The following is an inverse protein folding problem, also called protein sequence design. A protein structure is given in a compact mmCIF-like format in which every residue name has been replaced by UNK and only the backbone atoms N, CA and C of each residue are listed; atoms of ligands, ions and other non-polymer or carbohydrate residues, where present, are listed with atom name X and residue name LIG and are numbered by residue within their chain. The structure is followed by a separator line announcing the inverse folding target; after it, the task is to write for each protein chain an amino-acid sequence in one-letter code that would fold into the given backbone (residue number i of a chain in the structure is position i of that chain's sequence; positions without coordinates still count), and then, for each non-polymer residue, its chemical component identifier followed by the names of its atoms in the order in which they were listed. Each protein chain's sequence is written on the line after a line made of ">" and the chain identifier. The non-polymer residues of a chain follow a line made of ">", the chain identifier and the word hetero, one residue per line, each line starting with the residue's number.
data_IF_930140340389
#
_entry.id   IF_930140340389
#
_cell.length_a   1.000
_cell.length_b   1.000
_cell.length_c   1.000
_cell.angle_alpha   90.00
_cell.angle_beta   90.00
_cell.angle_gamma   90.00
#
_symmetry.space_group_name_H-M   'P 1'
#
loop_
_entity.id
_entity.type
_entity.pdbx_description
1 polymer ?
#
# COMPACT_ATOMS: atom_id res chain seq x y z
N UNK A 1 12.34 -4.07 6.29
CA UNK A 1 11.33 -4.47 7.20
C UNK A 1 11.46 -5.77 7.21
N UNK A 2 10.88 -7.29 8.38
CA UNK A 2 11.36 -8.68 8.77
C UNK A 2 10.13 -8.62 8.94
N UNK A 3 9.61 -10.19 8.37
CA UNK A 3 8.78 -10.92 9.32
C UNK A 3 9.35 -12.23 9.19
N UNK A 4 9.03 -12.63 10.83
CA UNK A 4 9.35 -14.02 11.08
C UNK A 4 8.89 -15.17 12.04
N UNK A 5 9.17 -16.11 11.83
CA UNK A 5 8.69 -17.22 12.60
C UNK A 5 10.13 -18.28 13.06
N UNK A 6 9.84 -19.33 13.83
CA UNK A 6 10.64 -19.82 14.49
C UNK A 6 11.51 -20.80 13.19
N UNK A 7 11.20 -20.94 12.04
CA UNK A 7 11.77 -21.67 10.30
C UNK A 7 11.95 -20.91 9.45
N UNK A 8 11.62 -19.84 9.60
CA UNK A 8 11.44 -18.72 8.27
C UNK A 8 11.46 -17.21 8.60
N UNK A 9 12.23 -16.44 8.13
CA UNK A 9 12.86 -15.26 8.00
C UNK A 9 12.58 -14.64 6.72
N UNK A 10 11.53 -13.84 7.02
CA UNK A 10 11.42 -12.73 5.21
C UNK A 10 11.66 -11.73 5.69
N UNK A 11 12.67 -11.04 4.80
CA UNK A 11 13.27 -10.18 4.08
C UNK A 11 12.57 -9.24 3.00
N UNK A 12 11.78 -8.09 3.88
CA UNK A 12 11.04 -7.38 2.91
C UNK A 12 11.36 -6.07 2.23
N UNK A 13 10.40 -5.82 1.04
CA UNK A 13 10.74 -4.57 0.70
C UNK A 13 9.25 -4.19 0.88
N UNK A 14 9.09 -2.57 1.00
CA UNK A 14 7.90 -2.54 1.40
C UNK A 14 7.65 -1.05 0.72
N UNK A 15 6.53 -0.67 -0.14
CA UNK A 15 5.98 -0.13 -0.58
C UNK A 15 4.67 0.22 -0.72
N UNK A 16 4.28 1.44 0.28
CA UNK A 16 2.93 1.51 0.86
C UNK A 16 2.55 3.12 0.30
N UNK A 17 2.44 3.83 -0.46
CA UNK A 17 1.79 5.49 -0.95
C UNK A 17 0.18 4.98 -0.69
N UNK A 18 -0.39 5.91 -0.11
CA UNK A 18 -1.49 5.30 0.10
C UNK A 18 -2.89 5.61 -0.92
N UNK A 19 -3.80 4.51 -1.35
CA UNK A 19 -4.80 5.01 -2.15
C UNK A 19 -5.55 5.84 -2.50
N UNK A 20 -5.87 6.14 -0.84
CA UNK A 20 -7.04 7.10 -0.73
C UNK A 20 -6.58 8.28 0.15
N UNK A 21 -6.79 9.36 -0.11
CA UNK A 21 -6.01 10.98 0.60
C UNK A 21 -7.28 11.41 1.34
N UNK A 22 -7.39 11.14 2.66
CA UNK A 22 -8.68 11.75 3.49
C UNK A 22 -7.99 13.15 3.45
N UNK A 23 -9.21 14.16 3.45
CA UNK A 23 -8.73 15.28 3.35
C UNK A 23 -9.53 15.96 4.73
N UNK A 24 -8.45 16.86 5.45
CA UNK A 24 -9.22 18.03 6.22
C UNK A 24 -9.91 18.55 5.62
N UNK A 25 -11.23 18.94 6.14
CA UNK A 25 -11.71 19.92 5.83
C UNK A 25 -12.51 21.24 7.08
N UNK A 26 -13.27 22.21 6.65
CA UNK A 26 -13.36 22.77 7.61
C UNK A 26 -15.48 22.91 7.06
N UNK A 27 -16.67 23.27 8.14
CA UNK A 27 -17.31 23.51 7.57
C UNK A 27 -18.05 25.15 7.57
N UNK A 28 -18.14 25.93 6.72
CA UNK A 28 -18.56 26.74 6.47
C UNK A 28 -20.49 27.37 5.83
N UNK A 29 -21.00 27.96 6.83
CA UNK A 29 -22.06 28.26 6.52
C UNK A 29 -22.75 29.20 5.56
N UNK A 30 -21.20 29.99 4.84
CA UNK A 30 -21.26 30.37 3.80
C UNK A 30 -20.12 30.65 3.20
N UNK A 31 -20.02 30.84 1.90
CA UNK A 31 -19.22 30.46 0.87
C UNK A 31 -17.63 32.05 2.04
N UNK A 32 -16.42 31.09 1.53
CA UNK A 32 -15.29 32.11 2.35
C UNK A 32 -15.21 33.52 1.29
N UNK A 33 -15.35 34.23 1.87
CA UNK A 33 -15.01 35.52 1.49
C UNK A 33 -13.91 36.39 1.79
N UNK A 34 -12.92 37.30 0.65
CA UNK A 34 -11.81 37.81 0.56
C UNK A 34 -11.93 39.44 0.47
N UNK A 35 -11.55 40.22 0.22
CA UNK A 35 -11.48 41.42 0.35
C UNK A 35 -11.63 41.88 -0.80
N UNK A 36 -11.98 41.06 -1.88
CA UNK A 36 -12.69 41.21 -3.05
C UNK A 36 -13.98 40.29 -2.93
N UNK A 37 -14.43 39.79 -2.02
CA UNK A 37 -15.78 38.86 -2.12
C UNK A 37 -15.58 37.45 -1.87
N UNK A 38 -16.31 36.79 -2.58
CA UNK A 38 -16.24 34.75 -2.44
C UNK A 38 -15.06 34.95 -3.61
N UNK A 39 -14.33 34.18 -2.09
CA UNK A 39 -13.14 33.39 -2.61
C UNK A 39 -13.53 32.28 -3.83
N UNK A 40 -12.77 32.63 -4.96
CA UNK A 40 -12.91 31.51 -5.97
C UNK A 40 -12.25 30.02 -5.64
N UNK A 41 -13.29 28.57 -6.17
CA UNK A 41 -13.56 27.77 -6.26
C UNK A 41 -11.47 26.79 -6.32
N UNK A 42 -11.03 27.12 -5.10
CA UNK A 42 -9.43 26.22 -6.04
C UNK A 42 -8.51 27.45 -5.48
N UNK A 43 -8.77 28.65 -5.39
CA UNK A 43 -7.99 29.38 -4.47
C UNK A 43 -6.91 29.13 -3.51
N UNK A 44 -5.64 29.32 -3.12
CA UNK A 44 -5.07 29.14 -2.05
C UNK A 44 -5.52 30.37 -1.07
N UNK A 45 -6.17 30.46 0.08
CA UNK A 45 -6.72 31.34 0.86
C UNK A 45 -6.18 30.94 2.22
N UNK A 46 -6.45 31.49 3.35
CA UNK A 46 -6.47 31.44 4.92
C UNK A 46 -7.86 31.23 5.51
N UNK A 47 -8.14 30.63 6.44
CA UNK A 47 -8.86 29.93 7.14
C UNK A 47 -9.28 31.24 8.23
N UNK A 48 -9.95 32.11 8.32
CA UNK A 48 -10.16 32.85 9.79
C UNK A 48 -10.69 31.87 10.74
N UNK A 49 -10.04 32.11 11.66
CA UNK A 49 -10.39 31.59 13.09
C UNK A 49 -10.11 30.05 12.88
N UNK A 50 -9.28 29.67 12.43
CA UNK A 50 -9.02 28.53 12.38
C UNK A 50 -8.96 27.70 13.93
N UNK A 51 -8.42 28.21 15.05
CA UNK A 51 -7.93 27.92 16.00
C UNK A 51 -9.45 27.64 16.92
N UNK A 52 -10.53 28.27 16.70
CA UNK A 52 -11.92 27.97 16.92
C UNK A 52 -12.65 27.27 16.14
N UNK A 53 -12.41 27.16 14.87
CA UNK A 53 -12.89 26.29 14.10
C UNK A 53 -13.04 24.39 14.25
N UNK A 54 -14.30 23.93 14.05
CA UNK A 54 -14.08 22.16 13.97
C UNK A 54 -13.14 21.95 12.70
N UNK A 55 -13.00 20.86 13.01
CA UNK A 55 -12.09 20.28 11.76
C UNK A 55 -12.88 18.62 11.40
N UNK A 56 -12.70 18.61 10.39
CA UNK A 56 -12.95 16.60 10.33
C UNK A 56 -12.46 15.94 9.18
N UNK A 57 -12.40 14.79 9.16
CA UNK A 57 -11.82 14.52 8.16
C UNK A 57 -12.84 14.19 6.90
N UNK A 58 -12.86 14.55 6.03
CA UNK A 58 -13.66 13.90 4.75
C UNK A 58 -13.90 12.80 4.57
N UNK A 59 -14.63 11.95 3.84
CA UNK A 59 -14.98 10.74 3.31
C UNK A 59 -15.60 11.02 1.99
N UNK A 60 -15.20 10.21 1.32
CA UNK A 60 -16.23 9.90 0.47
C UNK A 60 -17.62 9.95 0.37
N UNK A 61 -18.94 10.39 0.42
CA UNK A 61 -20.07 9.85 0.39
C UNK A 61 -20.65 11.19 1.77
N UNK A 62 -19.85 11.94 1.94
CA UNK A 62 -20.67 12.89 2.94
C UNK A 62 -20.50 12.84 4.17
N UNK A 63 -19.73 11.53 4.62
CA UNK A 63 -19.25 11.30 6.23
C UNK A 63 -18.39 12.11 6.49
N UNK A 64 -18.32 12.77 7.66
CA UNK A 64 -17.51 13.39 8.32
C UNK A 64 -16.72 12.80 9.63
N UNK A 65 -15.74 12.67 9.94
CA UNK A 65 -15.24 12.57 11.07
C UNK A 65 -14.84 13.54 11.65
N UNK A 66 -15.09 13.90 12.97
CA UNK A 66 -14.48 15.32 14.02
C UNK A 66 -13.56 14.97 14.15
N UNK A 67 -12.52 16.00 14.15
CA UNK A 67 -11.17 15.56 14.57
C UNK A 67 -11.38 16.68 16.10
N UNK A 68 -10.44 16.84 17.27
CA UNK A 68 -9.72 17.81 18.05
C UNK A 68 -8.39 17.81 17.55
N UNK A 69 -7.80 19.16 18.20
CA UNK A 69 -6.81 19.97 18.15
C UNK A 69 -5.96 19.19 19.73
N UNK A 70 -4.89 18.26 19.18
CA UNK A 70 -4.08 18.33 20.78
C UNK A 70 -3.17 19.16 20.37
N UNK A 71 -2.64 19.67 21.49
CA UNK A 71 -1.16 20.32 22.01
C UNK A 71 -0.22 19.39 22.51
N UNK A 72 0.59 19.06 22.10
CA UNK A 72 1.65 18.00 22.80
C UNK A 72 3.26 18.47 22.63
N UNK A 73 3.79 19.00 23.31
CA UNK A 73 5.53 19.56 23.28
C UNK A 73 5.53 20.61 22.41
N UNK A 74 4.48 21.55 22.39
CA UNK A 74 4.55 22.05 21.52
C UNK A 74 4.31 22.17 19.80
N UNK A 75 4.16 21.06 19.09
CA UNK A 75 3.31 20.48 18.00
C UNK A 75 2.02 20.25 18.11
N UNK A 76 1.53 20.91 17.14
CA UNK A 76 -0.26 20.98 17.07
C UNK A 76 -0.53 19.82 16.22
N UNK A 77 -1.40 18.85 16.52
CA UNK A 77 -1.66 16.97 16.18
C UNK A 77 -2.86 17.40 16.23
N UNK A 78 -3.64 16.56 15.00
CA UNK A 78 -5.51 16.16 14.99
C UNK A 78 -5.38 14.80 15.60
N UNK A 79 -6.03 14.49 16.90
CA UNK A 79 -6.76 13.50 17.12
C UNK A 79 -8.20 13.19 16.51
N UNK A 80 -8.81 12.02 16.68
CA UNK A 80 -10.38 11.74 16.26
C UNK A 80 -10.69 12.29 17.80
N UNK A 81 -11.57 13.15 17.82
CA UNK A 81 -13.05 13.45 18.42
C UNK A 81 -13.83 12.39 19.08
N UNK A 82 -13.55 11.23 19.28
CA UNK A 82 -14.28 9.94 19.80
C UNK A 82 -14.40 9.86 21.14
N UNK A 83 -15.29 9.76 21.76
CA UNK A 83 -15.53 9.51 22.99
C UNK A 83 -14.60 7.64 23.01
N UNK A 84 -14.03 7.65 24.23
CA UNK A 84 -13.87 6.45 24.83
C UNK A 84 -14.62 5.10 24.68
N UNK A 85 -15.76 5.72 23.78
CA UNK A 85 -16.51 4.61 23.94
C UNK A 85 -16.78 3.36 22.29
N UNK A 86 -15.92 2.48 22.58
CA UNK A 86 -15.56 1.38 21.46
C UNK A 86 -16.46 1.39 20.26
N UNK A 87 -17.95 1.27 20.59
CA UNK A 87 -19.28 1.44 19.12
C UNK A 87 -18.85 2.41 18.30
N UNK A 88 -18.45 3.99 18.88
CA UNK A 88 -18.39 4.67 18.02
C UNK A 88 -16.62 4.60 17.06
N UNK A 89 -15.84 4.50 17.88
CA UNK A 89 -14.70 3.98 17.31
C UNK A 89 -15.04 2.83 15.86
N UNK A 90 -15.78 1.59 15.92
CA UNK A 90 -16.21 1.14 15.11
C UNK A 90 -16.65 1.41 13.88
N UNK A 91 -17.79 2.25 14.58
CA UNK A 91 -18.17 2.62 13.37
C UNK A 91 -17.75 3.60 12.24
N UNK A 92 -16.84 4.61 13.37
CA UNK A 92 -16.14 5.35 12.12
C UNK A 92 -15.05 4.54 11.37
N UNK A 93 -14.51 3.28 11.98
CA UNK A 93 -13.52 2.48 11.25
C UNK A 93 -14.25 1.91 10.13
N UNK A 94 -15.72 1.20 10.45
CA UNK A 94 -16.25 0.85 9.26
C UNK A 94 -16.56 1.82 7.87
N UNK A 95 -16.56 3.10 8.51
CA UNK A 95 -16.95 4.19 7.75
C UNK A 95 -15.61 4.53 6.88
N UNK A 96 -14.36 4.17 7.30
CA UNK A 96 -13.14 4.25 7.02
C UNK A 96 -12.80 3.27 5.64
N UNK A 97 -13.25 2.14 5.90
CA UNK A 97 -12.94 0.93 5.36
C UNK A 97 -13.83 1.08 4.46
N UNK A 98 -15.63 1.46 4.22
CA UNK A 98 -16.10 0.99 3.22
C UNK A 98 -15.77 2.20 1.91
N UNK A 99 -15.43 3.64 2.26
CA UNK A 99 -14.76 4.86 1.73
C UNK A 99 -13.22 3.94 1.10
N UNK A 100 -12.43 3.03 1.47
CA UNK A 100 -11.77 3.03 1.04
C UNK A 100 -11.91 2.02 0.43
N UNK A 101 -12.73 0.52 0.32
CA UNK A 101 -13.11 -0.03 -0.63
C UNK A 101 -13.51 0.71 -1.54
N UNK A 102 -14.71 1.70 -1.61
CA UNK A 102 -15.34 1.90 -2.73
C UNK A 102 -13.84 2.71 -3.58
N UNK A 103 -12.86 3.73 -3.14
CA UNK A 103 -11.63 4.14 -3.60
C UNK A 103 -10.84 2.99 -4.63
N UNK A 104 -10.83 1.99 -3.93
CA UNK A 104 -10.38 1.06 -4.60
C UNK A 104 -10.99 0.45 -6.03
N UNK A 105 -12.46 -0.15 -6.05
CA UNK A 105 -13.34 -0.39 -6.91
C UNK A 105 -13.14 0.67 -7.90
N UNK A 106 -13.12 1.78 -7.32
CA UNK A 106 -13.00 3.37 -8.72
C UNK A 106 -11.76 3.08 -9.18
N UNK A 107 -10.71 2.84 -8.72
CA UNK A 107 -9.16 2.71 -8.66
C UNK A 107 -9.04 1.60 -9.82
N UNK A 108 -9.91 0.51 -9.59
CA UNK A 108 -9.73 -0.85 -10.61
C UNK A 108 -9.93 -1.20 -11.69
N UNK A 109 -11.28 0.37 -11.86
CA UNK A 109 -11.96 -0.22 -13.09
C UNK A 109 -11.80 1.51 -13.49
N UNK A 110 -10.46 2.01 -13.49
CA UNK A 110 -10.22 3.22 -13.86
C UNK A 110 -11.13 4.19 -14.41
N UNK A 111 -11.51 4.35 -12.73
CA UNK A 111 -12.79 5.52 -12.55
C UNK A 111 -14.07 5.79 -13.35
N UNK A 112 -13.68 4.73 -14.75
CA UNK A 112 -15.31 4.89 -15.62
C UNK A 112 -16.65 5.15 -15.05
N UNK A 113 -17.03 5.03 -14.20
CA UNK A 113 -18.01 5.21 -13.36
C UNK A 113 -17.95 6.88 -12.71
N UNK A 114 -17.09 7.15 -12.53
CA UNK A 114 -16.82 8.12 -11.30
C UNK A 114 -15.80 8.71 -11.22
N UNK A 115 -15.18 9.45 -12.43
CA UNK A 115 -13.98 10.30 -12.69
C UNK A 115 -13.57 11.34 -11.57
N UNK A 116 -14.88 12.05 -10.90
CA UNK A 116 -14.26 12.92 -10.15
C UNK A 116 -14.01 12.48 -8.67
N UNK A 117 -13.84 10.89 -8.11
CA UNK A 117 -13.59 10.74 -6.94
C UNK A 117 -11.98 10.04 -7.15
N UNK A 118 -11.31 9.66 -8.95
CA UNK A 118 -9.91 10.31 -8.96
C UNK A 118 -9.28 11.07 -8.34
N UNK A 119 -9.93 12.22 -8.04
CA UNK A 119 -9.12 13.43 -7.21
C UNK A 119 -8.61 13.47 -5.87
N UNK A 120 -8.92 12.16 -5.10
CA UNK A 120 -8.81 11.77 -3.95
C UNK A 120 -7.98 10.76 -3.67
N UNK A 121 -7.67 10.52 -4.88
CA UNK A 121 -6.22 9.24 -4.76
C UNK A 121 -4.98 10.10 -5.38
N UNK A 122 -3.97 9.21 -4.39
CA UNK A 122 -2.39 9.48 -5.12
C UNK A 122 -2.04 9.37 -6.33
N UNK A 123 -1.40 10.51 -7.73
CA UNK A 123 -1.01 9.93 -8.59
C UNK A 123 -2.22 10.54 -9.54
N UNK A 124 -3.55 11.16 -9.24
CA UNK A 124 -4.42 11.88 -10.08
C UNK A 124 -4.42 12.90 -10.67
N UNK A 125 -3.52 13.82 -10.66
CA UNK A 125 -3.05 14.93 -10.71
C UNK A 125 -2.54 14.76 -12.73
N UNK A 126 -3.62 14.72 -13.55
CA UNK A 126 -3.44 14.96 -14.99
C UNK A 126 -2.14 15.19 -15.61
N UNK A 127 -1.64 14.86 -17.17
CA UNK A 127 -0.81 15.63 -17.87
C UNK A 127 0.92 15.54 -17.50
N UNK A 128 1.03 16.16 -16.60
CA UNK A 128 2.09 16.50 -15.87
C UNK A 128 2.67 15.48 -14.74
N UNK A 129 1.52 14.93 -14.37
CA UNK A 129 2.09 13.70 -13.01
C UNK A 129 1.82 12.89 -13.71
N UNK A 130 2.94 11.86 -14.46
CA UNK A 130 2.90 10.27 -15.20
C UNK A 130 3.08 9.34 -14.54
N UNK A 131 2.41 8.66 -13.79
CA UNK A 131 2.29 7.73 -12.82
C UNK A 131 3.17 8.00 -11.68
N UNK A 132 3.76 8.57 -11.18
CA UNK A 132 4.81 8.97 -10.28
C UNK A 132 4.23 8.79 -9.19
N UNK A 133 2.75 9.05 -8.70
CA UNK A 133 2.37 8.65 -7.21
C UNK A 133 1.29 7.89 -7.39
N UNK A 134 1.69 7.08 -8.10
CA UNK A 134 0.58 5.60 -8.15
C UNK A 134 0.56 4.88 -6.81
N UNK A 135 -0.72 4.51 -6.51
CA UNK A 135 -1.01 4.43 -5.07
C UNK A 135 -0.12 2.54 -4.52
N UNK A 136 0.62 2.34 -3.62
CA UNK A 136 1.58 1.15 -3.14
C UNK A 136 2.08 0.65 -4.17
N UNK A 137 2.45 -0.65 -4.68
CA UNK A 137 3.39 -1.06 -5.86
C UNK A 137 3.07 -0.61 -7.28
N UNK A 138 1.53 -0.14 -7.59
CA UNK A 138 1.23 -0.16 -9.04
C UNK A 138 1.83 0.84 -9.62
N UNK A 139 3.32 1.68 -8.80
CA UNK A 139 4.21 2.69 -9.78
C UNK A 139 4.99 1.71 -10.15
N UNK A 140 5.08 2.00 -11.60
CA UNK A 140 6.61 0.70 -12.43
C UNK A 140 7.37 0.88 -11.93
N UNK A 141 8.03 1.83 -11.94
CA UNK A 141 9.48 2.56 -11.08
C UNK A 141 9.80 1.89 -9.82
N UNK A 142 8.66 1.96 -8.72
CA UNK A 142 8.68 0.96 -7.63
C UNK A 142 8.18 -0.65 -7.73
N UNK A 143 7.59 -1.35 -8.69
CA UNK A 143 8.52 -2.54 -9.24
C UNK A 143 9.15 -2.38 -9.70
N UNK A 144 9.99 -2.12 -10.53
CA UNK A 144 11.30 -2.31 -11.27
C UNK A 144 12.30 -2.27 -9.88
N UNK A 145 12.27 -1.51 -8.92
CA UNK A 145 13.27 -1.27 -8.11
C UNK A 145 12.93 -2.30 -6.79
N UNK A 146 11.75 -2.64 -6.53
CA UNK A 146 11.16 -3.79 -5.57
C UNK A 146 12.09 -4.71 -5.96
N UNK A 147 11.63 -5.45 -7.19
CA UNK A 147 12.56 -6.63 -7.97
C UNK A 147 14.16 -6.45 -7.30
N UNK A 148 14.45 -5.58 -7.90
CA UNK A 148 16.11 -5.71 -8.01
C UNK A 148 16.29 -5.41 -6.43
N UNK A 149 15.78 -4.94 -5.34
CA UNK A 149 16.18 -5.45 -3.91
C UNK A 149 16.03 -6.76 -3.70
N UNK A 150 15.03 -7.37 -4.28
CA UNK A 150 14.91 -9.01 -3.72
C UNK A 150 15.51 -9.50 -4.64
N UNK A 151 16.32 -9.12 -5.97
CA UNK A 151 17.66 -9.92 -6.23
C UNK A 151 18.92 -9.90 -5.54
N UNK A 152 19.03 -8.61 -4.99
CA UNK A 152 20.09 -8.27 -3.70
C UNK A 152 19.99 -8.73 -2.64
N UNK A 153 19.16 -8.82 -2.31
CA UNK A 153 18.76 -9.66 -0.93
C UNK A 153 18.89 -11.80 -1.25
N UNK A 154 18.20 -11.88 -2.13
CA UNK A 154 18.43 -13.25 -2.34
C UNK A 154 20.04 -13.76 -2.70
N UNK A 155 20.57 -12.74 -3.19
CA UNK A 155 22.01 -13.00 -3.84
C UNK A 155 23.18 -12.90 -2.52
N UNK A 156 22.05 -11.89 -1.60
CA UNK A 156 23.39 -11.75 -0.49
C UNK A 156 22.80 -12.72 0.97
N UNK A 157 21.66 -13.26 1.09
CA UNK A 157 21.32 -13.64 2.83
C UNK A 157 20.35 -14.87 2.04
N UNK A 158 20.35 -15.21 1.06
CA UNK A 158 19.45 -16.15 0.46
C UNK A 158 20.44 -17.86 0.07
N UNK A 159 21.06 -16.89 -0.86
CA UNK A 159 22.47 -17.99 -1.34
C UNK A 159 22.89 -18.27 -0.40
N UNK A 160 23.38 -19.82 -0.60
CA UNK A 160 24.24 -20.05 0.51
C UNK A 160 23.49 -20.92 1.74
N UNK A 161 22.40 -20.56 1.96
CA UNK A 161 21.58 -20.83 3.26
C UNK A 161 20.99 -22.30 3.09
N UNK A 162 21.28 -23.34 3.39
CA UNK A 162 21.60 -24.61 2.77
C UNK A 162 19.89 -25.28 3.36
N UNK A 163 19.10 -24.54 4.81
CA UNK A 163 18.07 -24.94 5.23
C UNK A 163 16.94 -24.13 4.79
N UNK A 164 17.48 -23.12 3.76
CA UNK A 164 16.29 -22.22 2.76
C UNK A 164 15.59 -21.87 3.75
N UNK A 165 15.77 -20.93 4.87
CA UNK A 165 15.01 -20.63 5.80
C UNK A 165 14.47 -18.79 5.52
N UNK A 166 15.46 -18.31 4.69
CA UNK A 166 15.40 -17.21 4.15
C UNK A 166 14.57 -16.92 2.70
N UNK A 167 13.65 -16.02 3.09
CA UNK A 167 12.58 -15.55 2.21
C UNK A 167 12.77 -14.15 2.17
N UNK A 168 12.27 -13.86 0.74
CA UNK A 168 12.12 -12.43 -0.21
C UNK A 168 10.86 -12.12 -0.28
N UNK A 169 10.30 -10.71 -0.09
CA UNK A 169 8.88 -10.24 0.15
C UNK A 169 9.08 -8.89 -0.69
N UNK A 170 7.90 -8.76 -1.43
CA UNK A 170 7.52 -7.62 -1.74
C UNK A 170 6.47 -7.52 -0.92
N UNK A 171 6.07 -5.95 0.29
CA UNK A 171 4.83 -5.60 0.46
C UNK A 171 4.04 -3.97 0.51
N UNK A 172 2.89 -4.33 0.12
CA UNK A 172 2.23 -3.39 -0.21
C UNK A 172 0.91 -3.09 0.67
N UNK A 173 0.34 -1.53 0.82
CA UNK A 173 -1.01 -1.98 1.05
C UNK A 173 -1.78 -2.54 0.00
N UNK A 174 -1.62 -1.76 -1.41
CA UNK A 174 -2.75 -2.40 -2.61
C UNK A 174 -1.76 -3.22 -3.25
N UNK A 175 -2.57 -4.07 -4.27
CA UNK A 175 -1.91 -4.99 -5.22
C UNK A 175 -1.66 -4.43 -6.41
N UNK A 176 -1.05 -4.37 -7.76
CA UNK A 176 -0.35 -3.83 -8.73
C UNK A 176 -1.21 -3.86 -9.56
N UNK A 177 -2.95 -3.43 -9.67
CA UNK A 177 -3.85 -4.12 -10.32
C UNK A 177 -3.84 -3.26 -11.71
N UNK A 178 -3.34 -2.27 -11.94
CA UNK A 178 -3.02 -1.97 -13.55
C UNK A 178 -1.73 -2.32 -13.87
N UNK A 179 -0.27 -2.44 -13.15
CA UNK A 179 0.68 -2.98 -13.74
C UNK A 179 1.03 -4.67 -13.29
N UNK A 180 0.13 -5.40 -12.95
CA UNK A 180 0.84 -6.44 -12.26
C UNK A 180 1.21 -7.72 -13.65
N UNK A 181 -0.18 -7.79 -14.35
CA UNK A 181 -0.17 -8.63 -15.53
C UNK A 181 1.06 -8.27 -16.19
N UNK A 182 1.78 -7.20 -16.64
CA UNK A 182 2.98 -7.25 -17.44
C UNK A 182 4.39 -6.90 -16.61
N UNK A 183 4.20 -6.64 -15.33
CA UNK A 183 5.50 -6.37 -14.79
C UNK A 183 5.61 -7.26 -13.55
N UNK A 184 5.10 -8.20 -13.16
CA UNK A 184 5.03 -8.72 -11.88
C UNK A 184 4.43 -10.58 -12.22
N UNK A 185 3.59 -10.11 -12.64
CA UNK A 185 3.13 -11.97 -12.78
C UNK A 185 4.00 -13.29 -13.50
N UNK A 186 4.65 -12.86 -14.23
CA UNK A 186 5.89 -13.52 -14.45
C UNK A 186 7.16 -13.51 -14.00
N UNK A 187 7.23 -13.22 -13.06
CA UNK A 187 8.25 -13.42 -11.95
C UNK A 187 7.86 -14.44 -10.53
N UNK A 188 6.45 -14.40 -10.85
CA UNK A 188 5.91 -15.41 -9.38
C UNK A 188 6.54 -16.79 -9.70
N UNK A 189 6.56 -17.35 -10.90
CA UNK A 189 7.15 -18.81 -10.85
C UNK A 189 8.64 -18.83 -11.60
N UNK A 190 8.75 -17.62 -11.62
CA UNK A 190 10.72 -17.70 -12.64
C UNK A 190 11.56 -17.87 -11.33
N UNK A 191 12.25 -18.03 -12.07
CA UNK A 191 13.79 -18.87 -10.91
C UNK A 191 14.82 -17.97 -11.50
N UNK A 192 15.92 -17.29 -10.93
CA UNK A 192 17.45 -17.19 -11.93
C UNK A 192 18.34 -17.65 -11.04
N UNK A 193 19.28 -17.79 -11.61
CA UNK A 193 20.65 -18.53 -11.31
C UNK A 193 21.75 -17.57 -11.42
N UNK A 194 23.04 -17.74 -11.37
CA UNK A 194 24.14 -17.47 -11.95
C UNK A 194 24.46 -18.71 -13.30
N UNK A 195 25.42 -18.32 -13.94
CA UNK A 195 26.06 -18.85 -15.22
C UNK A 195 26.95 -19.93 -14.79
N UNK A 196 27.88 -19.77 -13.93
CA UNK A 196 28.69 -20.40 -13.15
C UNK A 196 27.88 -21.60 -12.31
N UNK A 197 26.66 -21.38 -12.14
CA UNK A 197 26.07 -22.59 -11.28
C UNK A 197 25.67 -23.88 -12.72
N UNK A 198 25.76 -23.31 -13.75
CA UNK A 198 25.19 -24.38 -14.39
C UNK A 198 26.29 -25.61 -15.10
N UNK A 199 25.83 -26.68 -14.63
CA UNK A 199 26.86 -27.97 -14.56
C UNK A 199 26.91 -28.31 -16.13
N UNK A 200 25.77 -28.51 -16.62
CA UNK A 200 25.66 -29.70 -17.64
C UNK A 200 24.58 -29.32 -19.06
N UNK A 201 25.77 -28.77 -20.17
CA UNK A 201 24.17 -28.47 -21.64
C UNK A 201 24.38 -29.56 -22.53
N UNK A 202 23.26 -30.75 -22.22
CA UNK A 202 23.19 -31.58 -23.43
C UNK A 202 22.09 -31.01 -24.19
N UNK A 203 22.56 -30.56 -25.35
CA UNK A 203 21.24 -29.91 -26.73
C UNK A 203 20.96 -28.64 -26.15
N UNK A 204 18.89 -29.01 -25.67
CA UNK A 204 18.56 -28.06 -25.38
C UNK A 204 18.12 -28.12 -23.47
N UNK A 205 18.81 -29.23 -23.23
CA UNK A 205 18.79 -29.34 -21.57
C UNK A 205 19.78 -28.76 -20.64
N UNK A 206 19.73 -28.23 -19.81
CA UNK A 206 20.30 -27.52 -19.14
C UNK A 206 20.52 -28.08 -17.80
N UNK A 207 21.42 -28.46 -16.76
CA UNK A 207 21.39 -28.81 -15.73
C UNK A 207 21.87 -28.13 -14.38
N UNK A 208 21.35 -27.09 -13.47
CA UNK A 208 21.73 -27.02 -11.93
C UNK A 208 20.75 -27.32 -11.39
N UNK A 209 21.98 -26.86 -9.84
CA UNK A 209 21.41 -27.54 -8.68
C UNK A 209 20.22 -26.50 -8.08
N UNK A 210 19.30 -27.59 -7.38
CA UNK A 210 17.98 -26.74 -7.16
C UNK A 210 18.62 -25.13 -6.09
N UNK A 211 19.12 -25.85 -5.10
CA UNK A 211 19.94 -24.83 -4.01
C UNK A 211 20.64 -23.46 -4.74
N UNK A 212 20.82 -23.53 -6.32
CA UNK A 212 21.76 -22.35 -7.08
C UNK A 212 20.38 -21.32 -7.48
N UNK A 213 18.87 -22.52 -7.63
CA UNK A 213 18.34 -21.25 -8.24
C UNK A 213 16.76 -20.86 -6.97
N UNK A 214 17.26 -19.52 -7.07
CA UNK A 214 16.87 -18.50 -6.82
C UNK A 214 15.56 -17.89 -7.27
N UNK A 215 14.41 -17.46 -6.28
CA UNK A 215 13.25 -16.77 -7.09
C UNK A 215 13.75 -15.26 -7.04
N UNK A 216 12.63 -14.91 -8.09
CA UNK A 216 12.84 -13.12 -8.14
C UNK A 216 11.97 -12.34 -6.88
N UNK A 217 11.04 -13.23 -5.94
CA UNK A 217 10.54 -12.97 -4.85
C UNK A 217 9.77 -14.52 -4.43
N UNK A 218 9.56 -14.54 -2.94
CA UNK A 218 8.54 -15.74 -2.47
C UNK A 218 7.30 -15.01 -1.98
N UNK A 219 6.97 -14.14 -2.18
CA UNK A 219 5.79 -13.34 -1.51
C UNK A 219 5.57 -12.02 -2.41
N UNK A 220 4.37 -11.55 -2.80
CA UNK A 220 3.90 -10.51 -2.72
C UNK A 220 2.63 -10.25 -1.72
N UNK A 221 2.62 -9.45 -0.53
CA UNK A 221 1.76 -9.75 0.15
C UNK A 221 1.18 -8.17 0.48
N UNK A 222 -0.22 -8.21 0.32
CA UNK A 222 -0.53 -6.77 0.08
C UNK A 222 -1.91 -6.71 0.72
N UNK A 223 -3.13 -6.14 1.28
CA UNK A 223 -4.28 -5.70 1.76
C UNK A 223 -5.17 -6.15 0.79
N UNK A 224 -5.41 -6.07 -0.21
CA UNK A 224 -6.60 -6.91 -1.77
C UNK A 224 -6.03 -7.81 -1.69
N UNK A 225 -5.12 -8.37 -2.50
CA UNK A 225 -4.44 -9.28 -3.39
C UNK A 225 -3.01 -10.10 -3.29
N UNK A 226 -2.90 -11.12 -2.22
CA UNK A 226 -1.29 -11.38 -1.79
C UNK A 226 -1.41 -13.05 -2.81
N UNK A 227 0.20 -13.09 -3.25
CA UNK A 227 0.46 -14.15 -3.53
C UNK A 227 1.97 -14.73 -2.74
N UNK A 228 1.77 -16.44 -2.49
CA UNK A 228 2.74 -17.17 -1.79
C UNK A 228 3.76 -17.80 -2.81
N UNK A 229 5.07 -17.75 -2.60
CA UNK A 229 5.70 -19.36 -3.16
C UNK A 229 5.29 -20.47 -2.16
N UNK A 230 4.71 -21.11 -2.35
CA UNK A 230 3.85 -22.01 -1.50
C UNK A 230 3.33 -22.21 -0.37
N UNK A 231 2.68 -23.33 0.12
CA UNK A 231 1.56 -23.28 0.96
C UNK A 231 2.31 -22.82 2.52
N UNK A 232 3.50 -23.21 2.64
CA UNK A 232 3.89 -22.85 4.29
C UNK A 232 4.12 -21.44 4.17
N UNK A 233 4.75 -20.88 3.05
CA UNK A 233 4.55 -19.63 3.51
C UNK A 233 3.16 -18.79 3.79
N UNK A 234 2.61 -19.17 2.70
CA UNK A 234 0.92 -18.46 3.02
C UNK A 234 0.21 -19.18 4.41
N UNK A 235 0.49 -20.27 4.73
CA UNK A 235 -0.29 -20.80 5.90
C UNK A 235 0.88 -20.03 7.39
N UNK A 236 2.03 -19.53 7.32
CA UNK A 236 2.98 -18.83 7.94
C UNK A 236 2.16 -17.18 7.70
N UNK A 237 2.23 -16.89 6.68
CA UNK A 237 1.78 -15.19 7.08
C UNK A 237 0.79 -14.47 6.19
N UNK A 238 -0.15 -15.66 5.83
CA UNK A 238 -1.25 -14.62 5.12
C UNK A 238 -2.53 -13.83 5.95
N UNK A 239 -2.55 -12.95 5.14
CA UNK A 239 -3.54 -12.05 6.49
C UNK A 239 -4.73 -13.04 7.32
N UNK A 240 -5.20 -13.73 6.63
CA UNK A 240 -5.87 -14.77 7.45
C UNK A 240 -5.23 -15.68 8.72
N UNK A 241 -4.16 -15.98 8.35
CA UNK A 241 -3.48 -16.26 9.55
C UNK A 241 -3.39 -14.88 10.58
N UNK A 242 -2.97 -13.84 10.15
CA UNK A 242 -2.65 -12.52 10.44
C UNK A 242 -3.90 -12.24 11.56
N UNK A 243 -4.89 -12.40 10.60
CA UNK A 243 -6.11 -12.42 12.19
C UNK A 243 -6.27 -12.70 12.73
N UNK A 244 -6.28 -14.43 12.22
CA UNK A 244 -6.37 -15.16 13.51
C UNK A 244 -5.90 -15.01 14.56
N UNK A 245 -4.43 -14.75 14.57
CA UNK A 245 -3.29 -14.61 15.06
C UNK A 245 -3.38 -13.36 16.22
N UNK A 246 -4.40 -12.59 15.59
CA UNK A 246 -5.08 -11.71 16.40
C UNK A 246 -6.54 -11.68 17.63
N UNK A 247 -6.82 -12.49 17.75
CA UNK A 247 -8.01 -13.57 17.71
C UNK A 247 -9.26 -13.34 16.79
N UNK A 248 -9.25 -12.89 15.60
CA UNK A 248 -10.26 -12.85 14.92
C UNK A 248 -10.97 -14.11 14.19
N UNK A 249 -11.85 -14.49 14.53
CA UNK A 249 -12.77 -15.77 13.57
C UNK A 249 -12.99 -15.87 12.31
#
# INVERSE_FOLDING_TARGET
>A
MIIFNNETLVLCEVKASPLYLLPVCVLHKKPLEDENGPVPTHKITDVPDLDNTSLYLHLVGELRIPLRRVRDGGSRRFALRSGRKNRELCEILKAVIDAWAKMYEGYTSRWSQNEQLRWFTCGCGGGVDDSKNAPGLDRTDDIKKGIYQMLKIAEKYRRGCKEKRVRVALLSNIHPVVHYEEYLKGFEDALWTHEADVQEQRGRIVSIDSDNLLPFYDMLLTLTRSWFRGERLERAFSLQTLYHALGGS
#
